data_IF_609194302373
#
_entry.id   IF_609194302373
#
_cell.length_a   1.000
_cell.length_b   1.000
_cell.length_c   1.000
_cell.angle_alpha   90.00
_cell.angle_beta   90.00
_cell.angle_gamma   90.00
#
_symmetry.space_group_name_H-M   'P 1'
#
loop_
_entity.id
_entity.type
_entity.pdbx_description
1 polymer ?
#
# COMPACT_ATOMS: atom_id res chain seq x y z
N UNK A 1 12.25 -12.65 37.71
CA UNK A 1 12.89 -13.89 37.03
C UNK A 1 11.36 -14.34 35.93
N UNK A 2 11.57 -13.45 34.77
CA UNK A 2 10.63 -14.00 33.67
C UNK A 2 10.91 -15.60 32.79
N UNK A 3 10.24 -16.34 33.38
CA UNK A 3 10.79 -17.79 32.58
C UNK A 3 10.79 -17.23 31.06
N UNK A 4 11.85 -17.59 30.18
CA UNK A 4 11.64 -17.08 28.67
C UNK A 4 10.81 -18.98 28.27
N UNK A 5 9.52 -18.92 27.87
CA UNK A 5 9.15 -20.37 27.31
C UNK A 5 10.12 -20.31 26.19
N UNK A 6 10.63 -21.83 26.31
CA UNK A 6 11.08 -22.17 24.90
C UNK A 6 10.61 -22.22 24.22
N UNK A 7 11.12 -21.25 22.30
CA UNK A 7 10.88 -21.48 21.38
C UNK A 7 10.69 -22.67 20.74
N UNK A 8 9.34 -23.46 20.49
CA UNK A 8 8.73 -24.29 19.88
C UNK A 8 8.09 -24.27 18.44
N UNK A 9 9.24 -24.88 17.79
CA UNK A 9 9.26 -24.73 16.21
C UNK A 9 8.37 -26.42 16.03
N UNK A 10 6.91 -25.88 15.36
CA UNK A 10 6.04 -26.76 14.66
C UNK A 10 6.45 -26.90 13.31
N UNK A 11 6.48 -27.95 12.99
CA UNK A 11 6.58 -28.56 11.17
C UNK A 11 4.96 -28.42 10.45
N UNK A 12 5.22 -27.60 9.34
CA UNK A 12 4.45 -27.23 8.78
C UNK A 12 4.11 -27.75 7.30
N UNK A 13 2.80 -28.85 6.57
CA UNK A 13 3.45 -29.20 5.44
C UNK A 13 3.67 -27.50 4.05
N UNK A 14 4.85 -27.76 3.17
CA UNK A 14 4.72 -26.65 2.33
C UNK A 14 3.67 -25.79 1.76
N UNK A 15 2.60 -27.24 0.88
CA UNK A 15 1.63 -26.51 0.02
C UNK A 15 0.97 -25.65 1.07
N UNK A 16 0.45 -25.83 1.85
CA UNK A 16 -0.21 -24.90 2.62
C UNK A 16 0.30 -23.71 2.79
N UNK A 17 1.95 -23.28 3.29
CA UNK A 17 2.49 -21.88 2.61
C UNK A 17 1.92 -21.70 1.45
N UNK A 18 2.65 -22.24 0.56
CA UNK A 18 2.39 -22.42 -1.03
C UNK A 18 1.18 -21.92 -1.10
N UNK A 19 -0.15 -22.05 -0.73
CA UNK A 19 -1.24 -21.73 -0.83
C UNK A 19 -1.74 -20.73 -0.43
N UNK A 20 -1.37 -20.40 0.89
CA UNK A 20 -1.78 -18.93 2.14
C UNK A 20 -0.97 -18.26 1.12
N UNK A 21 0.41 -17.83 0.55
CA UNK A 21 1.33 -16.86 -0.49
C UNK A 21 0.34 -16.71 -1.30
N UNK A 22 0.05 -17.78 -2.40
CA UNK A 22 -0.99 -17.60 -3.85
C UNK A 22 -2.23 -16.73 -3.25
N UNK A 23 -3.21 -17.15 -2.23
CA UNK A 23 -3.97 -16.51 -1.95
C UNK A 23 -3.53 -14.74 -1.35
N UNK A 24 -2.67 -14.88 -0.92
CA UNK A 24 -1.67 -13.36 -0.47
C UNK A 24 -1.97 -12.14 -1.66
N UNK A 25 -0.85 -13.03 -3.02
CA UNK A 25 -0.70 -12.32 -4.10
C UNK A 25 -2.17 -12.13 -4.80
N UNK A 26 -2.59 -12.89 -4.59
CA UNK A 26 -4.15 -12.96 -5.48
C UNK A 26 -4.78 -11.93 -4.66
N UNK A 27 -5.00 -11.80 -3.24
CA UNK A 27 -5.71 -10.80 -2.47
C UNK A 27 -5.08 -9.42 -2.98
N UNK A 28 -3.89 -9.35 -2.73
CA UNK A 28 -3.20 -7.80 -3.39
C UNK A 28 -3.74 -6.99 -4.38
N UNK A 29 -3.29 -8.04 -5.45
CA UNK A 29 -4.08 -7.81 -6.87
C UNK A 29 -5.31 -7.37 -6.93
N UNK A 30 -6.31 -7.79 -6.12
CA UNK A 30 -7.83 -7.38 -6.00
C UNK A 30 -8.00 -6.38 -5.52
N UNK A 31 -7.02 -5.90 -4.23
CA UNK A 31 -7.18 -4.80 -3.36
C UNK A 31 -6.70 -3.55 -4.40
N UNK A 32 -5.29 -4.12 -5.02
CA UNK A 32 -4.86 -2.56 -6.17
C UNK A 32 -5.76 -2.27 -6.93
N UNK A 33 -6.57 -3.44 -7.79
CA UNK A 33 -7.81 -3.21 -8.85
C UNK A 33 -8.89 -2.23 -8.05
N UNK A 34 -9.34 -2.59 -6.62
CA UNK A 34 -10.60 -2.04 -6.04
C UNK A 34 -10.17 -1.10 -5.98
N UNK A 35 -9.09 -0.28 -5.11
CA UNK A 35 -8.14 0.90 -4.96
C UNK A 35 -8.02 1.70 -6.37
N UNK A 36 -7.61 1.71 -7.49
CA UNK A 36 -7.66 2.30 -8.68
C UNK A 36 -9.24 2.47 -8.93
N UNK A 37 -10.11 1.59 -9.18
CA UNK A 37 -11.74 1.66 -8.87
C UNK A 37 -12.43 2.42 -8.42
N UNK A 38 -11.93 2.94 -6.97
CA UNK A 38 -12.61 3.70 -6.02
C UNK A 38 -12.21 5.34 -5.94
N UNK A 39 -10.73 5.13 -6.35
CA UNK A 39 -10.00 6.26 -6.37
C UNK A 39 -10.66 7.42 -8.19
N UNK A 40 -10.66 6.13 -9.11
CA UNK A 40 -11.17 6.90 -10.53
C UNK A 40 -12.84 7.47 -10.74
N UNK A 41 -13.35 6.16 -9.25
CA UNK A 41 -14.68 7.14 -9.37
C UNK A 41 -14.79 8.33 -8.41
N UNK A 42 -13.34 9.22 -7.86
CA UNK A 42 -13.91 9.95 -7.08
C UNK A 42 -13.64 10.93 -8.41
N UNK A 43 -14.46 12.35 -8.15
CA UNK A 43 -14.12 13.58 -9.36
C UNK A 43 -13.33 14.39 -8.18
N UNK A 44 -13.06 14.68 -7.09
CA UNK A 44 -12.70 15.24 -6.57
C UNK A 44 -10.94 14.98 -6.48
N UNK A 45 -10.84 13.48 -6.22
CA UNK A 45 -9.63 12.90 -6.77
C UNK A 45 -9.07 12.92 -8.02
N UNK A 46 -10.11 13.08 -8.70
CA UNK A 46 -9.03 12.72 -10.20
C UNK A 46 -8.89 14.35 -10.37
N UNK A 47 -10.10 15.31 -9.92
CA UNK A 47 -9.41 16.79 -10.14
C UNK A 47 -7.99 17.39 -9.40
N UNK A 48 -8.05 16.82 -8.31
CA UNK A 48 -6.81 16.56 -7.46
C UNK A 48 -6.00 16.68 -8.17
N UNK A 49 -5.69 15.35 -8.90
CA UNK A 49 -4.30 14.86 -9.69
C UNK A 49 -4.09 15.25 -10.74
N UNK A 50 -5.48 15.57 -11.28
CA UNK A 50 -4.79 16.58 -12.88
C UNK A 50 -4.40 17.81 -12.37
N UNK A 51 -4.41 18.79 -11.32
CA UNK A 51 -4.19 19.92 -10.54
C UNK A 51 -2.21 19.67 -10.48
N UNK A 52 -1.91 18.39 -9.73
CA UNK A 52 -1.11 17.94 -9.57
C UNK A 52 0.08 17.53 -10.45
N UNK A 53 -0.64 17.06 -11.43
CA UNK A 53 0.09 16.72 -13.33
C UNK A 53 0.67 18.27 -13.24
N UNK A 54 -0.38 18.95 -13.61
CA UNK A 54 -0.17 20.30 -14.43
C UNK A 54 0.80 21.11 -13.39
N UNK A 55 0.87 21.15 -12.42
CA UNK A 55 1.80 21.84 -11.43
C UNK A 55 3.03 21.04 -11.57
N UNK A 56 3.55 19.92 -11.29
CA UNK A 56 4.71 19.05 -11.80
C UNK A 56 5.32 19.32 -12.82
N UNK A 57 4.28 19.30 -14.16
CA UNK A 57 4.95 20.10 -15.54
C UNK A 57 5.26 21.03 -15.89
N UNK A 58 4.90 21.91 -15.30
CA UNK A 58 5.35 23.07 -14.71
C UNK A 58 6.92 23.37 -13.82
N UNK A 59 7.30 22.74 -13.71
CA UNK A 59 8.47 22.81 -12.23
C UNK A 59 8.12 23.14 -11.26
N UNK A 60 6.89 23.46 -10.64
CA UNK A 60 6.32 24.10 -9.54
C UNK A 60 6.03 22.82 -8.85
N UNK A 61 6.94 22.03 -7.94
CA UNK A 61 6.77 21.39 -6.96
C UNK A 61 7.14 21.72 -5.68
N UNK A 62 6.80 21.51 -4.63
CA UNK A 62 6.90 21.67 -3.42
C UNK A 62 8.17 21.00 -2.78
N UNK A 63 9.03 21.58 -2.11
CA UNK A 63 10.01 20.80 -1.51
C UNK A 63 9.80 19.66 -0.72
N UNK A 64 10.37 18.65 -0.22
CA UNK A 64 10.34 17.75 0.97
C UNK A 64 9.82 18.55 2.32
N UNK A 65 10.80 19.61 2.63
CA UNK A 65 10.76 20.22 3.91
C UNK A 65 9.52 21.08 3.55
N UNK A 66 9.07 21.78 2.82
CA UNK A 66 8.15 22.68 3.08
C UNK A 66 6.46 21.67 2.87
N UNK A 67 6.68 20.14 2.72
CA UNK A 67 5.11 19.37 2.86
C UNK A 67 5.60 18.87 4.13
N UNK A 68 6.70 18.23 4.66
CA UNK A 68 6.39 17.92 6.32
C UNK A 68 6.14 19.11 7.37
N UNK A 69 6.11 20.32 6.92
CA UNK A 69 5.41 21.21 7.72
C UNK A 69 3.70 21.18 7.48
N UNK A 70 3.23 21.18 6.80
CA UNK A 70 1.58 21.03 5.83
C UNK A 70 0.70 20.16 6.34
N UNK A 71 2.01 18.78 6.90
CA UNK A 71 1.36 17.74 7.35
C UNK A 71 1.58 17.34 8.75
#
# INVERSE_FOLDING_TARGET
MIKRNGIKTVEVPKRVVDSMLEAYDKWEKFRDELEDFALASDPEFIKKMRKARREHVKGRTHSLAELKRKL
#
